data_IF_354637933615
#
_entry.id   IF_354637933615
#
_cell.length_a   1.000
_cell.length_b   1.000
_cell.length_c   1.000
_cell.angle_alpha   90.00
_cell.angle_beta   90.00
_cell.angle_gamma   90.00
#
_symmetry.space_group_name_H-M   'P 1'
#
loop_
_entity.id
_entity.type
_entity.pdbx_description
1 polymer ?
#
# COMPACT_ATOMS: atom_id res chain seq x y z
N UNK A 1 -7.51 -26.67 -11.19
CA UNK A 1 -6.57 -25.51 -10.89
C UNK A 1 -7.21 -24.22 -11.00
N UNK A 2 -7.57 -23.25 -10.06
CA UNK A 2 -8.00 -22.31 -10.13
C UNK A 2 -7.09 -21.25 -11.25
N UNK A 3 -7.41 -20.41 -11.94
CA UNK A 3 -6.82 -19.31 -13.04
C UNK A 3 -6.19 -18.40 -12.10
N UNK A 4 -5.12 -17.95 -12.54
CA UNK A 4 -4.54 -16.76 -11.78
C UNK A 4 -5.31 -15.63 -12.48
N UNK A 5 -5.41 -15.13 -11.05
CA UNK A 5 -6.22 -13.61 -11.14
C UNK A 5 -5.01 -12.66 -11.49
N UNK A 6 -5.83 -11.31 -12.70
CA UNK A 6 -4.65 -10.40 -13.08
C UNK A 6 -5.18 -9.42 -12.10
N UNK A 7 -4.35 -8.58 -11.22
CA UNK A 7 -4.77 -7.64 -10.71
C UNK A 7 -4.00 -6.33 -11.50
N UNK A 8 -4.79 -5.02 -11.23
CA UNK A 8 -3.82 -3.91 -11.91
C UNK A 8 -3.49 -2.93 -10.36
N UNK A 9 -2.20 -2.47 -10.41
CA UNK A 9 -1.90 -1.72 -9.07
C UNK A 9 -2.74 -0.72 -9.50
N UNK A 10 -3.55 -0.19 -8.43
CA UNK A 10 -4.09 1.01 -8.33
C UNK A 10 -3.20 2.25 -7.99
N UNK A 11 -1.83 2.67 -8.63
CA UNK A 11 -1.15 3.91 -8.34
C UNK A 11 -1.94 5.11 -8.62
N UNK A 12 -1.84 5.98 -7.68
CA UNK A 12 -2.86 6.99 -7.77
C UNK A 12 -2.03 8.28 -8.91
N UNK A 13 -1.44 7.87 -9.73
CA UNK A 13 -1.07 8.74 -11.16
C UNK A 13 0.03 9.98 -10.60
N UNK A 14 0.77 9.68 -9.15
CA UNK A 14 2.02 10.42 -8.93
C UNK A 14 3.04 10.36 -9.72
N UNK A 15 2.86 9.24 -10.08
CA UNK A 15 4.86 8.89 -10.42
C UNK A 15 5.21 9.78 -11.73
N UNK A 16 6.11 10.20 -11.92
CA UNK A 16 6.88 11.22 -12.33
C UNK A 16 5.57 12.56 -12.75
N UNK A 17 4.92 13.15 -11.92
CA UNK A 17 4.45 14.15 -11.74
C UNK A 17 4.46 14.76 -10.43
N UNK A 18 5.46 16.34 -10.95
CA UNK A 18 5.90 17.63 -10.04
C UNK A 18 4.35 17.90 -9.31
N UNK A 19 5.00 19.00 -8.14
CA UNK A 19 3.91 20.33 -7.63
C UNK A 19 4.09 21.61 -8.59
N UNK A 20 4.80 21.15 -9.80
CA UNK A 20 4.93 22.76 -10.55
C UNK A 20 4.02 23.34 -11.07
N UNK A 21 3.99 24.18 -11.68
CA UNK A 21 2.80 25.04 -12.02
C UNK A 21 2.14 24.37 -13.63
N UNK A 22 1.08 24.26 -13.92
CA UNK A 22 1.00 23.10 -15.35
C UNK A 22 0.90 21.92 -15.60
N UNK A 23 1.03 20.94 -14.19
CA UNK A 23 1.54 19.47 -14.09
C UNK A 23 -0.09 19.29 -13.83
N UNK A 24 -0.23 17.47 -14.66
CA UNK A 24 -1.32 17.11 -14.51
C UNK A 24 -2.07 16.68 -13.04
N UNK A 25 -3.15 17.12 -12.49
CA UNK A 25 -3.71 16.36 -11.45
C UNK A 25 -3.28 14.85 -11.48
N UNK A 26 -3.10 14.62 -10.53
CA UNK A 26 -3.21 13.21 -9.82
C UNK A 26 -4.71 12.31 -10.57
N UNK A 27 -4.83 11.13 -10.69
CA UNK A 27 -5.84 10.51 -11.72
C UNK A 27 -6.96 10.38 -10.70
N UNK A 28 -8.34 10.36 -10.24
CA UNK A 28 -8.90 9.91 -9.68
C UNK A 28 -9.41 8.52 -9.52
N UNK A 29 -9.78 8.09 -8.61
CA UNK A 29 -9.94 6.57 -8.25
C UNK A 29 -11.07 6.21 -8.97
N UNK A 30 -12.01 6.79 -9.37
CA UNK A 30 -13.29 6.27 -10.05
C UNK A 30 -12.48 6.26 -11.60
N UNK A 31 -11.78 8.00 -12.02
CA UNK A 31 -11.02 7.34 -13.05
C UNK A 31 -10.32 6.62 -14.24
N UNK A 32 -9.41 5.80 -12.65
CA UNK A 32 -8.15 4.97 -12.57
C UNK A 32 -9.30 3.65 -12.67
N UNK A 33 -10.34 2.83 -11.99
CA UNK A 33 -11.37 2.13 -11.87
C UNK A 33 -12.10 1.83 -13.49
N UNK A 34 -12.38 3.09 -14.03
CA UNK A 34 -13.23 3.06 -15.56
C UNK A 34 -11.52 2.43 -16.58
N UNK A 35 -10.52 2.76 -16.53
CA UNK A 35 -9.67 2.57 -17.73
C UNK A 35 -9.14 1.33 -17.36
N UNK A 36 -9.19 0.72 -15.83
CA UNK A 36 -8.33 -0.78 -15.57
C UNK A 36 -10.10 -1.42 -16.27
N UNK A 37 -11.49 -1.12 -15.82
CA UNK A 37 -12.06 -2.06 -16.28
C UNK A 37 -12.45 -2.01 -18.02
N UNK A 38 -11.79 -1.02 -18.50
CA UNK A 38 -11.71 -0.87 -19.98
C UNK A 38 -10.27 -1.48 -20.71
N UNK A 39 -9.41 -1.81 -20.02
CA UNK A 39 -8.37 -2.08 -20.24
C UNK A 39 -8.65 -3.50 -20.85
N UNK A 40 -8.34 -4.14 -21.94
CA UNK A 40 -8.23 -5.80 -22.32
C UNK A 40 -7.23 -5.98 -23.41
N UNK A 41 -6.43 -7.32 -23.23
CA UNK A 41 -5.57 -7.81 -24.14
C UNK A 41 -5.57 -9.14 -24.35
N UNK A 42 -6.09 -9.38 -25.91
CA UNK A 42 -6.25 -10.54 -26.41
C UNK A 42 -7.61 -11.32 -25.83
N UNK A 43 -8.46 -10.77 -25.13
CA UNK A 43 -10.06 -10.95 -24.39
C UNK A 43 -9.32 -11.06 -22.86
N UNK A 44 -8.12 -10.88 -22.65
CA UNK A 44 -7.93 -10.98 -21.05
C UNK A 44 -8.52 -9.44 -20.55
N UNK A 45 -8.65 -8.83 -19.16
CA UNK A 45 -9.10 -8.00 -18.56
C UNK A 45 -8.80 -8.57 -17.01
N UNK A 46 -8.61 -7.53 -16.48
CA UNK A 46 -8.34 -7.39 -14.70
C UNK A 46 -9.45 -8.10 -13.94
N UNK A 47 -9.29 -9.28 -12.66
CA UNK A 47 -10.32 -9.49 -12.52
C UNK A 47 -10.36 -8.79 -10.95
N UNK A 48 -9.39 -7.75 -10.86
CA UNK A 48 -9.19 -6.88 -9.87
C UNK A 48 -8.36 -5.81 -10.07
N UNK A 49 -7.87 -5.05 -8.15
CA UNK A 49 -6.90 -4.81 -8.07
C UNK A 49 -5.92 -4.55 -7.03
N UNK A 50 -5.31 -4.55 -6.52
CA UNK A 50 -4.36 -4.00 -5.51
C UNK A 50 -4.39 -2.09 -5.66
N UNK A 51 -4.57 -2.25 -4.04
CA UNK A 51 -4.90 -0.90 -3.86
C UNK A 51 -3.93 -0.05 -2.70
N UNK A 52 -3.97 1.17 -2.91
CA UNK A 52 -3.19 1.89 -2.27
C UNK A 52 -3.51 2.84 -1.37
N UNK A 53 -3.50 2.75 0.02
CA UNK A 53 -4.14 3.28 0.95
C UNK A 53 -3.44 5.05 1.17
N UNK A 54 -3.55 5.43 0.26
CA UNK A 54 -2.83 6.83 0.46
C UNK A 54 -4.00 7.98 -0.19
N UNK A 55 -3.37 9.26 -0.09
CA UNK A 55 -4.35 10.21 -0.93
C UNK A 55 -3.63 10.17 -2.15
N UNK A 56 -4.14 10.87 -3.56
CA UNK A 56 -6.15 11.20 -3.31
C UNK A 56 -6.83 10.14 -3.67
N UNK A 57 -6.38 9.00 -3.49
CA UNK A 57 -7.64 7.76 -3.71
C UNK A 57 -8.04 7.11 -2.16
N UNK A 58 -7.46 7.25 -1.11
CA UNK A 58 -7.34 6.83 0.29
C UNK A 58 -7.30 8.02 1.34
N UNK A 59 -7.94 8.46 2.14
CA UNK A 59 -7.46 8.61 3.12
C UNK A 59 -7.41 7.93 4.22
N UNK A 60 -6.01 7.00 5.08
CA UNK A 60 -6.14 6.14 5.68
C UNK A 60 -6.77 6.71 7.17
N UNK A 61 -6.95 7.55 7.37
CA UNK A 61 -7.96 8.26 8.61
C UNK A 61 -9.14 8.85 8.41
N UNK A 62 -9.98 8.11 6.75
CA UNK A 62 -11.24 8.06 7.06
C UNK A 62 -11.97 7.17 7.63
N UNK A 63 -13.17 7.44 7.99
CA UNK A 63 -14.46 6.63 8.48
C UNK A 63 -14.48 5.30 7.79
N UNK A 64 -15.18 4.14 8.59
CA UNK A 64 -15.79 3.41 8.37
C UNK A 64 -16.58 3.60 7.61
N UNK A 65 -17.55 4.40 6.82
CA UNK A 65 -18.72 4.66 6.27
C UNK A 65 -17.82 5.19 4.84
N UNK A 66 -17.24 5.63 4.96
CA UNK A 66 -16.32 6.55 3.92
C UNK A 66 -15.37 4.93 3.06
N UNK A 67 -14.91 4.23 3.95
CA UNK A 67 -14.19 3.34 3.18
C UNK A 67 -14.78 2.58 2.66
N UNK A 68 -16.43 2.08 2.99
CA UNK A 68 -16.86 1.31 2.70
C UNK A 68 -17.75 1.80 1.13
N UNK A 69 -18.19 3.19 1.10
CA UNK A 69 -18.06 3.59 0.00
C UNK A 69 -17.26 3.26 -1.19
N UNK A 70 -15.66 3.53 -0.61
CA UNK A 70 -14.66 3.17 -2.05
C UNK A 70 -15.14 1.46 -1.74
N UNK A 71 -15.18 0.63 -1.04
CA UNK A 71 -15.66 -0.60 -1.35
C UNK A 71 -16.58 -0.85 -2.38
N UNK A 72 -17.69 -0.08 -2.32
CA UNK A 72 -19.04 -0.29 -2.80
C UNK A 72 -18.63 0.42 -4.27
N UNK A 73 -17.99 1.18 -4.52
CA UNK A 73 -17.21 2.18 -5.71
C UNK A 73 -16.50 0.63 -6.92
N UNK A 74 -15.75 0.11 -6.04
CA UNK A 74 -14.54 -0.73 -6.50
C UNK A 74 -15.41 -2.22 -6.93
N UNK A 75 -16.46 -2.44 -6.20
CA UNK A 75 -16.91 -4.10 -6.36
C UNK A 75 -18.29 -3.81 -7.42
N UNK A 76 -18.81 -1.84 -7.73
CA UNK A 76 -19.72 -1.57 -8.65
C UNK A 76 -18.89 -1.47 -9.79
N UNK A 77 -17.57 -1.52 -9.80
CA UNK A 77 -17.01 -2.27 -11.12
C UNK A 77 -16.41 -3.29 -11.73
N UNK A 78 -16.86 -4.11 -10.76
CA UNK A 78 -16.78 -5.27 -11.06
C UNK A 78 -15.07 -6.20 -10.67
N UNK A 79 -14.59 -5.41 -9.74
CA UNK A 79 -13.17 -5.48 -9.32
C UNK A 79 -13.09 -6.56 -8.14
N UNK A 80 -12.59 -7.12 -7.35
CA UNK A 80 -12.20 -7.57 -6.32
C UNK A 80 -10.60 -6.45 -5.70
N UNK A 81 -10.51 -6.95 -4.44
CA UNK A 81 -9.26 -5.90 -3.81
C UNK A 81 -9.05 -7.00 -3.23
N UNK A 82 -7.49 -6.82 -4.03
CA UNK A 82 -6.36 -7.95 -3.66
C UNK A 82 -5.49 -7.44 -2.22
N UNK A 83 -4.26 -7.02 -2.82
CA UNK A 83 -3.33 -6.58 -1.51
C UNK A 83 -3.44 -5.21 -2.03
N UNK A 84 -2.89 -4.76 -0.57
CA UNK A 84 -3.81 -3.51 -0.01
C UNK A 84 -1.55 -2.52 0.10
N UNK A 85 -2.02 -1.65 0.11
CA UNK A 85 -0.46 -0.62 0.16
C UNK A 85 -0.68 0.38 1.13
N UNK A 86 0.54 -0.15 2.03
CA UNK A 86 0.26 0.30 3.26
C UNK A 86 0.78 2.20 3.19
N UNK A 87 0.19 3.06 3.79
CA UNK A 87 1.17 4.22 3.62
C UNK A 87 2.06 4.13 4.86
N UNK A 88 3.70 3.73 4.83
CA UNK A 88 4.38 3.97 5.58
C UNK A 88 5.69 4.45 5.57
N UNK A 89 6.06 5.30 4.41
CA UNK A 89 6.96 5.75 4.09
C UNK A 89 6.59 7.68 4.68
N UNK A 90 8.16 8.35 4.15
CA UNK A 90 8.09 9.51 4.68
C UNK A 90 7.08 10.58 3.79
N UNK A 91 6.37 12.02 4.22
CA UNK A 91 5.85 12.52 3.29
C UNK A 91 3.78 11.42 2.95
N UNK A 92 4.01 10.41 3.79
CA UNK A 92 2.25 9.59 4.44
C UNK A 92 2.32 9.79 5.91
N UNK A 93 1.31 9.19 5.95
CA UNK A 93 0.66 8.90 7.59
C UNK A 93 2.07 8.17 8.18
N UNK A 94 2.47 7.50 7.58
CA UNK A 94 3.59 6.80 7.71
C UNK A 94 5.06 7.19 7.87
N UNK A 95 6.25 6.69 8.18
CA UNK A 95 7.44 7.38 8.34
C UNK A 95 8.58 6.08 7.88
N UNK A 96 9.64 6.43 8.59
CA UNK A 96 10.43 5.50 8.03
C UNK A 96 10.69 4.46 9.18
N UNK A 97 10.98 2.95 8.85
CA UNK A 97 11.52 1.77 9.28
C UNK A 97 12.88 2.19 10.23
N UNK A 98 13.59 2.42 9.56
CA UNK A 98 14.75 2.38 10.32
C UNK A 98 15.32 3.95 10.87
N UNK A 99 14.63 4.98 10.91
CA UNK A 99 14.63 6.15 11.61
C UNK A 99 14.78 6.01 13.00
N UNK A 100 14.44 7.63 13.73
CA UNK A 100 14.22 7.84 15.15
C UNK A 100 12.85 6.38 15.76
N UNK A 101 13.22 6.60 17.17
CA UNK A 101 12.13 6.19 17.56
C UNK A 101 10.31 6.40 17.57
N UNK A 102 10.63 7.87 16.83
CA UNK A 102 9.52 8.23 16.37
C UNK A 102 8.82 8.10 15.37
N UNK A 103 9.89 7.82 14.76
CA UNK A 103 9.11 7.23 12.57
C UNK A 103 9.28 6.18 12.83
N UNK A 104 9.86 5.29 13.63
CA UNK A 104 9.31 3.58 13.54
C UNK A 104 7.92 3.64 14.09
N UNK A 105 7.87 4.55 15.40
CA UNK A 105 6.36 4.55 15.95
C UNK A 105 5.35 5.01 14.86
N UNK A 106 5.41 5.91 14.27
CA UNK A 106 4.42 6.11 13.01
C UNK A 106 4.36 5.22 11.87
N UNK A 107 5.57 3.93 11.51
CA UNK A 107 5.43 3.62 10.39
C UNK A 107 4.82 2.75 11.21
N UNK A 108 4.75 1.63 12.26
CA UNK A 108 3.80 1.04 12.66
C UNK A 108 2.23 1.18 12.99
N UNK A 109 2.15 2.64 13.19
CA UNK A 109 0.39 2.93 13.36
C UNK A 109 0.15 3.31 11.95
N UNK A 110 0.96 3.62 10.91
CA UNK A 110 0.80 2.74 9.69
C UNK A 110 -0.12 1.41 8.93
N UNK A 111 0.84 0.76 9.40
CA UNK A 111 0.52 -0.59 9.75
C UNK A 111 -0.80 -0.92 10.04
N UNK A 112 -1.02 -0.70 11.43
CA UNK A 112 -2.56 -0.43 11.75
C UNK A 112 -3.41 -0.23 11.06
N UNK A 113 -3.51 1.09 10.63
CA UNK A 113 -3.93 1.55 9.98
C UNK A 113 -4.72 0.72 8.76
N UNK A 114 -3.86 0.30 7.95
CA UNK A 114 -3.71 -0.71 6.60
C UNK A 114 -4.34 -1.94 7.66
N UNK A 115 -4.29 -2.38 8.72
CA UNK A 115 -5.28 -3.52 8.84
C UNK A 115 -6.24 -3.56 9.60
N UNK A 116 -6.68 -2.26 9.95
CA UNK A 116 -8.09 -1.57 10.31
C UNK A 116 -8.96 -1.48 8.81
N UNK A 117 -8.37 -0.92 7.69
CA UNK A 117 -9.05 -1.04 6.52
C UNK A 117 -9.29 -2.07 5.86
N UNK A 118 -8.60 -2.94 5.89
CA UNK A 118 -8.12 -4.48 5.46
C UNK A 118 -9.34 -5.25 5.76
N UNK A 119 -9.99 -4.74 7.76
CA UNK A 119 -10.73 -5.28 8.01
C UNK A 119 -11.95 -4.81 7.31
N UNK A 120 -12.16 -3.70 7.27
CA UNK A 120 -13.80 -3.49 6.68
C UNK A 120 -13.38 -3.66 5.51
N UNK A 121 -12.67 -3.76 4.60
CA UNK A 121 -13.19 -4.39 3.23
C UNK A 121 -13.04 -5.48 3.30
N UNK A 122 -12.63 -7.17 4.10
CA UNK A 122 -13.16 -7.90 4.38
C UNK A 122 -14.36 -7.91 4.84
N UNK A 123 -14.65 -7.44 5.94
CA UNK A 123 -16.44 -7.85 6.55
C UNK A 123 -16.93 -7.13 5.04
N UNK A 124 -17.12 -6.15 4.88
CA UNK A 124 -18.14 -5.29 3.45
C UNK A 124 -17.75 -6.25 2.04
N UNK A 125 -17.01 -7.89 1.84
CA UNK A 125 -16.84 -8.58 1.13
C UNK A 125 -16.22 -8.34 -0.12
N UNK A 126 -15.71 -7.04 -0.03
CA UNK A 126 -14.73 -6.41 -1.66
C UNK A 126 -13.14 -6.91 -1.42
N UNK A 127 -13.08 -7.68 -0.13
CA UNK A 127 -11.41 -8.09 -0.64
C UNK A 127 -11.56 -9.65 0.55
N UNK A 128 -11.39 -11.30 -0.14
CA UNK A 128 -11.24 -11.65 0.69
C UNK A 128 -10.30 -12.86 1.16
N UNK A 129 -9.05 -12.45 0.51
CA UNK A 129 -7.83 -13.00 0.81
C UNK A 129 -7.07 -11.55 0.15
N UNK A 130 -5.52 -11.54 0.99
CA UNK A 130 -4.40 -10.83 0.48
C UNK A 130 -3.71 -10.45 1.01
N UNK A 131 -2.51 -9.77 1.19
CA UNK A 131 -1.46 -9.35 1.96
C UNK A 131 -1.69 -7.88 2.24
N UNK A 132 -1.24 -7.18 3.27
CA UNK A 132 -1.00 -5.73 3.24
C UNK A 132 0.80 -5.33 2.72
N UNK A 133 0.72 -5.06 1.87
CA UNK A 133 2.56 -4.33 1.05
C UNK A 133 2.77 -3.75 2.41
N UNK A 134 4.10 -3.28 2.51
CA UNK A 134 4.70 -2.97 3.12
C UNK A 134 5.92 -2.21 1.60
N UNK A 135 6.39 -1.20 1.84
CA UNK A 135 7.67 -0.90 1.30
C UNK A 135 9.16 -1.28 2.22
N UNK A 136 10.08 -0.55 1.57
CA UNK A 136 11.42 -1.17 2.29
C UNK A 136 11.38 0.06 3.41
N UNK A 137 12.77 0.20 3.85
CA UNK A 137 12.31 0.78 5.24
C UNK A 137 12.48 1.95 5.43
N UNK A 138 13.21 3.01 3.84
CA UNK A 138 13.31 4.39 3.97
C UNK A 138 13.58 4.58 2.73
N UNK A 139 13.31 5.67 1.69
CA UNK A 139 13.69 5.76 0.60
C UNK A 139 15.25 6.53 0.85
N UNK A 140 15.97 5.92 -0.17
CA UNK A 140 17.60 6.15 -0.58
C UNK A 140 18.15 4.66 0.62
N UNK A 141 19.21 4.80 0.15
CA UNK A 141 20.48 4.12 0.78
C UNK A 141 21.32 4.36 1.32
N UNK A 142 21.53 5.69 1.27
CA UNK A 142 23.05 6.24 1.69
C UNK A 142 22.98 6.08 3.30
N UNK A 143 21.94 6.81 3.70
CA UNK A 143 21.79 6.42 5.79
C UNK A 143 21.76 5.16 5.83
N UNK A 144 21.59 4.10 5.47
CA UNK A 144 21.76 2.92 5.66
C UNK A 144 23.05 2.15 5.49
N UNK A 145 24.28 2.61 4.65
CA UNK A 145 25.12 2.78 4.10
C UNK A 145 26.39 3.05 5.79
N UNK A 146 25.71 4.09 6.00
CA UNK A 146 26.37 5.04 7.15
C UNK A 146 26.78 4.02 8.31
N UNK A 147 25.90 2.85 8.73
CA UNK A 147 25.87 1.71 9.32
C UNK A 147 25.23 0.93 9.40
N UNK A 148 26.01 -0.16 8.22
CA UNK A 148 24.69 -1.09 7.46
C UNK A 148 24.07 -2.30 8.56
N UNK A 149 25.23 -2.49 9.45
CA UNK A 149 24.53 -3.36 10.53
C UNK A 149 23.78 -2.83 11.87
N UNK A 150 23.71 -1.84 12.54
CA UNK A 150 23.05 -1.16 13.29
C UNK A 150 21.61 -1.30 12.17
N UNK A 151 21.81 -0.56 11.36
CA UNK A 151 20.62 -0.22 10.45
C UNK A 151 19.88 -1.13 10.15
N UNK A 152 20.42 -2.48 9.49
CA UNK A 152 20.00 -3.56 9.53
C UNK A 152 19.47 -4.38 10.70
N UNK A 153 19.24 -4.22 11.50
CA UNK A 153 19.20 -4.67 13.40
C UNK A 153 17.83 -3.95 13.31
N UNK A 154 17.86 -2.59 13.36
CA UNK A 154 16.63 -1.75 13.88
C UNK A 154 15.88 -1.85 12.39
N UNK A 155 16.16 -2.27 11.45
CA UNK A 155 14.57 -2.60 10.56
C UNK A 155 14.20 -3.99 10.43
N UNK A 156 15.08 -5.07 11.11
CA UNK A 156 14.41 -6.28 11.27
C UNK A 156 13.74 -6.37 12.83
N UNK A 157 13.79 -5.56 13.26
CA UNK A 157 13.20 -5.45 14.68
C UNK A 157 11.80 -4.47 14.32
N UNK A 158 12.01 -3.01 13.66
CA UNK A 158 10.56 -2.51 12.74
C UNK A 158 9.72 -3.59 12.29
N UNK A 159 10.25 -4.24 11.58
CA UNK A 159 9.51 -5.31 10.39
C UNK A 159 8.79 -6.64 11.78
N UNK A 160 9.50 -7.06 12.22
CA UNK A 160 8.97 -7.89 13.01
C UNK A 160 8.38 -7.57 14.17
N UNK A 161 7.80 -6.07 14.49
CA UNK A 161 7.10 -5.67 15.45
C UNK A 161 5.74 -5.20 14.27
N UNK A 162 5.89 -4.99 13.29
CA UNK A 162 4.88 -4.72 12.25
C UNK A 162 4.03 -6.18 11.75
N UNK A 163 4.99 -7.41 11.55
CA UNK A 163 4.85 -8.83 10.95
C UNK A 163 3.17 -9.20 12.28
N UNK A 164 3.94 -9.00 13.98
CA UNK A 164 2.80 -9.43 15.04
C UNK A 164 2.07 -8.63 14.89
N UNK A 165 2.04 -7.67 14.78
CA UNK A 165 0.34 -6.24 14.47
C UNK A 165 -0.44 -6.76 13.12
N UNK A 166 0.43 -7.20 12.13
CA UNK A 166 -0.52 -7.41 11.03
C UNK A 166 -1.26 -9.29 11.68
N UNK A 167 -0.07 -10.01 12.02
CA UNK A 167 -1.00 -11.24 12.43
C UNK A 167 -1.47 -11.52 13.68
N UNK A 168 -1.87 -10.11 14.34
CA UNK A 168 -3.03 -10.04 15.55
C UNK A 168 -4.11 -9.76 14.81
N UNK A 169 -4.27 -8.98 13.45
CA UNK A 169 -5.29 -8.36 12.82
C UNK A 169 -5.78 -9.74 12.12
N UNK A 170 -5.23 -10.81 11.83
CA UNK A 170 -5.71 -12.18 10.74
C UNK A 170 -4.75 -11.69 9.35
N UNK A 171 -4.40 -10.46 9.48
CA UNK A 171 -3.09 -9.83 8.38
C UNK A 171 -2.15 -10.63 7.97
N UNK A 172 -1.42 -10.54 6.86
CA UNK A 172 0.45 -10.74 6.19
C UNK A 172 1.04 -9.89 6.04
N UNK A 173 2.10 -9.26 6.32
CA UNK A 173 2.55 -8.60 5.19
C UNK A 173 3.50 -9.12 4.43
N UNK A 174 3.70 -8.47 2.93
CA UNK A 174 5.26 -8.38 1.89
C UNK A 174 5.70 -7.31 2.10
N UNK A 175 7.15 -7.41 2.12
CA UNK A 175 8.06 -6.07 1.96
C UNK A 175 8.04 -6.55 0.14
N UNK A 176 7.86 -5.22 -0.24
CA UNK A 176 8.36 -4.84 -1.67
C UNK A 176 10.17 -4.70 -1.59
N UNK A 177 10.56 -4.97 -2.73
CA UNK A 177 12.20 -4.92 -3.05
C UNK A 177 12.20 -4.00 -4.15
N UNK A 178 12.51 -2.25 -3.83
CA UNK A 178 12.82 -1.99 -4.14
C UNK A 178 14.06 -1.30 -4.77
N UNK A 179 14.77 -0.97 -5.89
CA UNK A 179 16.49 -0.44 -5.74
C UNK A 179 16.65 0.47 -5.30
N UNK A 180 15.59 1.05 -4.80
CA UNK A 180 15.98 2.82 -4.61
C UNK A 180 15.90 2.39 -3.05
N UNK A 181 15.39 1.24 -2.35
CA UNK A 181 14.58 1.76 -0.84
C UNK A 181 15.95 0.91 0.04
N UNK A 182 16.40 1.38 1.38
CA UNK A 182 16.98 0.93 2.14
C UNK A 182 16.89 -0.14 2.35
N UNK A 183 17.22 -1.22 2.87
CA UNK A 183 17.26 -2.49 3.72
C UNK A 183 16.64 -3.17 2.80
N UNK A 184 16.41 -3.55 1.66
CA UNK A 184 16.28 -4.50 0.50
C UNK A 184 17.31 -4.33 -0.39
N UNK A 185 18.66 -4.14 -0.19
CA UNK A 185 19.85 -4.92 -0.77
C UNK A 185 21.05 -5.26 0.05
N UNK A 186 21.11 -6.63 -0.34
CA UNK A 186 22.05 -7.06 0.41
C UNK A 186 23.85 -6.83 -0.19
#
# INVERSE_FOLDING_TARGET
MSALKLHNAMWPGLVGKGDEEGQEPPISLERMLDLTAAAEVDGQKYDGIDYFLFLPHTNPEASDDELKGIADLIQGKGFDIGSLVAPVWPGTVGDSAMGTEEQRGKFLEAVKMACRIAKIFNEHGARKRGVIRIDSAEFGVEKWREDAAANTATIVNTFKEAATIAADHGERLAAEGEICWAGMHS
#
